data_IF_828971339286
#
_entry.id   IF_828971339286
#
_cell.length_a   1.000
_cell.length_b   1.000
_cell.length_c   1.000
_cell.angle_alpha   90.00
_cell.angle_beta   90.00
_cell.angle_gamma   90.00
#
_symmetry.space_group_name_H-M   'P 1'
#
loop_
_entity.id
_entity.type
_entity.pdbx_description
1 polymer ?
#
# COMPACT_ATOMS: atom_id res chain seq x y z
N UNK A 1 -22.28 2.85 7.92
CA UNK A 1 -21.21 3.86 8.79
C UNK A 1 -20.04 4.19 7.35
N UNK A 2 -18.85 4.89 7.37
CA UNK A 2 -18.52 5.23 6.24
C UNK A 2 -17.08 4.13 6.42
N UNK A 3 -16.43 3.82 5.66
CA UNK A 3 -15.24 2.98 5.23
C UNK A 3 -14.24 3.34 4.43
N UNK A 4 -13.05 3.67 4.65
CA UNK A 4 -11.60 4.25 4.23
C UNK A 4 -10.90 2.94 3.67
N UNK A 5 -10.70 2.76 2.57
CA UNK A 5 -9.43 1.72 2.11
C UNK A 5 -8.35 2.18 1.49
N UNK A 6 -7.08 2.26 1.87
CA UNK A 6 -5.77 2.59 1.66
C UNK A 6 -5.83 1.95 -0.23
N UNK A 7 -5.09 2.50 -0.76
CA UNK A 7 -4.51 2.05 -2.58
C UNK A 7 -3.19 2.20 -1.69
N UNK A 8 -2.22 0.82 -2.01
CA UNK A 8 -0.90 1.07 -1.76
C UNK A 8 0.19 1.19 -3.12
N UNK A 9 -0.84 1.56 -4.22
CA UNK A 9 0.25 0.76 -5.74
C UNK A 9 1.36 1.89 -5.91
N UNK A 10 1.24 3.16 -5.41
CA UNK A 10 2.52 4.44 -5.52
C UNK A 10 3.73 3.83 -4.78
N UNK A 11 3.51 2.94 -3.69
CA UNK A 11 4.49 2.22 -2.36
C UNK A 11 5.03 1.58 -3.40
N UNK A 12 4.56 0.44 -4.87
CA UNK A 12 5.26 0.23 -5.41
C UNK A 12 5.88 0.55 -6.48
N UNK A 13 5.47 1.72 -6.68
CA UNK A 13 5.47 2.74 -8.05
C UNK A 13 6.85 3.21 -7.39
N UNK A 14 6.75 3.78 -6.10
CA UNK A 14 8.55 4.07 -5.65
C UNK A 14 10.02 3.20 -5.91
N UNK A 15 9.41 2.18 -5.15
CA UNK A 15 10.19 1.01 -5.11
C UNK A 15 10.61 0.67 -7.11
N UNK A 16 9.78 0.40 -7.57
CA UNK A 16 10.47 -0.12 -9.44
C UNK A 16 10.96 0.99 -9.49
N UNK A 17 10.76 2.29 -9.41
CA UNK A 17 11.64 3.41 -10.01
C UNK A 17 12.83 3.54 -9.30
N UNK A 18 13.63 2.67 -8.58
CA UNK A 18 15.08 2.30 -7.86
C UNK A 18 15.22 0.67 -8.47
N UNK A 19 14.25 -0.28 -8.50
CA UNK A 19 14.79 -1.74 -8.77
C UNK A 19 15.38 -2.28 -7.11
N UNK A 20 14.75 -1.54 -6.09
CA UNK A 20 15.12 -1.70 -4.85
C UNK A 20 14.19 -2.65 -4.51
N UNK A 21 14.43 -3.56 -2.91
CA UNK A 21 13.56 -4.50 -2.09
C UNK A 21 12.53 -3.31 -0.86
N UNK A 22 12.92 -1.79 -1.14
CA UNK A 22 12.00 -0.79 -0.70
C UNK A 22 11.64 0.59 -1.35
N UNK A 23 10.69 1.33 -0.82
CA UNK A 23 9.59 0.74 0.38
C UNK A 23 8.68 -0.33 -0.06
N UNK A 24 8.71 -1.45 0.63
CA UNK A 24 7.57 -2.48 0.46
C UNK A 24 6.05 -2.65 0.49
N UNK A 25 5.17 -2.91 -0.19
CA UNK A 25 3.98 -2.28 -0.18
C UNK A 25 3.09 -3.30 0.79
N UNK A 26 3.50 -4.33 0.75
CA UNK A 26 3.12 -5.62 2.33
C UNK A 26 3.42 -4.44 3.48
N UNK A 27 4.86 -4.46 3.90
CA UNK A 27 4.51 -3.19 4.61
C UNK A 27 3.65 -2.03 4.80
N UNK A 28 3.37 -1.27 3.53
CA UNK A 28 2.96 0.00 3.28
C UNK A 28 1.22 -0.79 4.02
N UNK A 29 0.26 -2.10 3.38
CA UNK A 29 -0.62 -2.41 3.80
C UNK A 29 -0.26 -2.50 5.14
N UNK A 30 0.35 -3.11 5.51
CA UNK A 30 0.09 -3.37 7.72
C UNK A 30 -0.21 -2.57 8.50
N UNK A 31 0.55 -0.92 8.30
CA UNK A 31 0.91 -0.09 8.19
C UNK A 31 -0.39 0.56 8.43
N UNK A 32 -1.08 0.73 7.24
CA UNK A 32 -2.46 1.31 7.09
C UNK A 32 -3.71 0.57 7.84
N UNK A 33 -3.65 -0.85 7.63
CA UNK A 33 -4.43 -1.57 8.50
C UNK A 33 -4.41 -1.37 9.86
N UNK A 34 -3.36 -1.04 10.61
CA UNK A 34 -3.13 -0.54 11.83
C UNK A 34 -3.60 0.74 12.48
N UNK A 35 -3.12 1.58 11.31
CA UNK A 35 -3.63 3.08 11.39
C UNK A 35 -5.16 3.02 11.08
N UNK A 36 -6.02 2.28 11.18
CA UNK A 36 -7.53 2.25 11.54
C UNK A 36 -7.95 2.40 9.73
N UNK A 37 -7.26 2.12 8.70
CA UNK A 37 -7.87 1.23 6.78
C UNK A 37 -8.69 -0.03 7.71
N UNK A 38 -9.94 0.23 6.78
CA UNK A 38 -10.41 -0.92 6.83
C UNK A 38 -10.49 -1.61 5.60
N UNK A 39 -10.07 -2.03 4.64
CA UNK A 39 -9.12 -2.35 3.99
C UNK A 39 -8.13 -1.71 3.15
N UNK A 40 -7.27 -2.15 1.86
CA UNK A 40 -6.50 -2.00 1.25
C UNK A 40 -6.69 -2.62 -0.05
N UNK A 41 -6.65 -1.42 -1.29
CA UNK A 41 -7.06 -1.72 -2.66
C UNK A 41 -5.00 -1.75 -3.13
N UNK A 42 -5.10 -3.12 -4.34
CA UNK A 42 -4.01 -3.00 -5.08
C UNK A 42 -4.52 -3.21 -6.12
N UNK A 43 -4.02 -2.84 -7.36
CA UNK A 43 -4.17 -2.76 -8.71
C UNK A 43 -2.90 -3.29 -9.43
N UNK A 44 -3.29 -4.67 -9.78
CA UNK A 44 -2.02 -5.37 -10.59
C UNK A 44 -2.46 -5.32 -12.10
N UNK A 45 -1.65 -4.73 -12.78
CA UNK A 45 -1.45 -4.09 -13.81
C UNK A 45 -1.37 -5.30 -15.34
#
# INVERSE_FOLDING_TARGET
MLRLSVNVDHVATLRQARGSNYPDPVTAALLAELAGASGITVHLR
#
